data_IF_441351975799
#
_entry.id   IF_441351975799
#
_cell.length_a   1.000
_cell.length_b   1.000
_cell.length_c   1.000
_cell.angle_alpha   90.00
_cell.angle_beta   90.00
_cell.angle_gamma   90.00
#
_symmetry.space_group_name_H-M   'P 1'
#
loop_
_entity.id
_entity.type
_entity.pdbx_description
1 polymer ?
#
# COMPACT_ATOMS: atom_id res chain seq x y z
N UNK A 1 -10.73 -15.37 12.70
CA UNK A 1 -11.10 -13.93 13.24
C UNK A 1 -10.25 -12.64 12.32
N UNK A 2 -10.57 -11.99 12.46
CA UNK A 2 -9.92 -10.76 11.85
C UNK A 2 -9.65 -9.67 12.93
N UNK A 3 -8.06 -9.27 12.74
CA UNK A 3 -7.36 -8.31 13.53
C UNK A 3 -8.29 -7.48 14.14
N UNK A 4 -8.66 -7.47 15.44
CA UNK A 4 -9.77 -6.73 16.02
C UNK A 4 -8.88 -6.17 17.10
N UNK A 5 -7.70 -4.73 16.22
CA UNK A 5 -6.41 -4.50 17.21
C UNK A 5 -5.90 -3.17 16.56
N UNK A 6 -6.25 -2.84 15.23
CA UNK A 6 -5.59 -1.49 14.58
C UNK A 6 -6.67 -0.48 15.19
N UNK A 7 -7.39 -0.23 15.96
CA UNK A 7 -7.98 0.69 15.64
C UNK A 7 -7.34 1.97 16.83
N UNK A 8 -6.42 1.61 17.12
CA UNK A 8 -5.75 2.56 18.24
C UNK A 8 -4.08 2.99 18.01
N UNK A 9 -3.68 2.40 16.89
CA UNK A 9 -2.66 2.74 16.18
C UNK A 9 -3.27 4.13 15.18
N UNK A 10 -3.27 5.20 15.69
CA UNK A 10 -3.04 6.92 14.90
C UNK A 10 -0.92 6.70 15.06
N UNK A 11 -0.41 6.28 14.46
CA UNK A 11 0.96 7.13 13.82
C UNK A 11 0.56 8.78 13.69
N UNK A 12 1.00 9.59 14.16
CA UNK A 12 1.16 10.62 13.29
C UNK A 12 2.03 10.23 12.21
N UNK A 13 1.42 9.81 11.25
CA UNK A 13 2.01 8.76 10.01
C UNK A 13 1.90 10.00 8.76
N UNK A 14 3.04 10.84 8.53
CA UNK A 14 3.42 11.85 7.20
C UNK A 14 2.84 11.63 6.29
N UNK A 15 1.80 10.34 5.77
CA UNK A 15 1.32 9.58 4.58
C UNK A 15 2.99 9.35 3.78
N UNK A 16 3.69 9.12 4.63
CA UNK A 16 5.06 8.70 3.80
C UNK A 16 4.85 7.39 3.41
N UNK A 17 4.14 6.29 4.06
CA UNK A 17 4.52 4.99 4.09
C UNK A 17 4.07 4.29 2.09
N UNK A 18 3.25 4.80 1.99
CA UNK A 18 2.80 4.26 0.21
C UNK A 18 4.00 5.49 -0.67
N UNK A 19 4.34 6.18 -0.01
CA UNK A 19 5.71 7.23 -1.10
C UNK A 19 6.96 6.29 -1.09
N UNK A 20 7.75 5.74 0.39
CA UNK A 20 8.66 4.67 0.59
C UNK A 20 8.72 3.57 -0.24
N UNK A 21 7.32 2.83 -0.40
CA UNK A 21 6.90 1.96 -0.65
C UNK A 21 7.11 2.07 -2.77
N UNK A 22 6.76 3.48 -2.66
CA UNK A 22 6.81 3.29 -4.27
C UNK A 22 8.65 3.32 -4.69
N UNK A 23 9.08 4.16 -4.21
CA UNK A 23 10.54 4.68 -3.88
C UNK A 23 11.32 3.07 -4.08
N UNK A 24 10.60 2.34 -3.33
CA UNK A 24 11.59 0.76 -3.14
C UNK A 24 11.03 -0.08 -4.41
N UNK A 25 10.13 0.12 -4.88
CA UNK A 25 9.41 -0.63 -6.09
C UNK A 25 9.93 -0.09 -7.25
N UNK A 26 10.01 0.75 -7.11
CA UNK A 26 10.89 1.52 -8.41
C UNK A 26 12.42 1.22 -8.90
N UNK A 27 13.14 1.05 -7.49
CA UNK A 27 14.41 0.99 -7.21
C UNK A 27 14.54 -0.71 -8.25
N UNK A 28 14.02 -1.43 -7.72
CA UNK A 28 13.56 -3.02 -8.06
C UNK A 28 12.95 -2.89 -9.43
N UNK A 29 13.09 -1.36 -10.17
CA UNK A 29 12.26 -1.98 -11.26
C UNK A 29 10.69 -2.44 -11.42
N UNK A 30 10.39 -2.78 -10.51
CA UNK A 30 9.05 -3.05 -10.56
C UNK A 30 7.61 -1.95 -11.12
N UNK A 31 6.65 -2.39 -10.56
CA UNK A 31 5.30 -1.85 -10.82
C UNK A 31 4.44 -1.62 -9.67
N UNK A 32 4.09 -0.37 -9.58
CA UNK A 32 2.65 -0.30 -8.42
C UNK A 32 1.71 0.43 -8.63
N UNK A 33 0.55 0.35 -8.30
CA UNK A 33 -0.97 0.42 -8.87
C UNK A 33 -2.36 0.29 -7.70
N UNK A 34 -3.15 0.68 -7.90
CA UNK A 34 -4.56 1.25 -6.96
C UNK A 34 -5.56 0.84 -8.19
N UNK A 35 -6.18 -0.62 -7.30
CA UNK A 35 -7.48 -0.70 -8.08
C UNK A 35 -8.39 -0.35 -7.41
N UNK A 36 -9.77 0.30 -7.80
CA UNK A 36 -10.80 0.70 -6.67
C UNK A 36 -11.92 0.45 -7.34
N UNK A 37 -13.51 0.22 -7.12
CA UNK A 37 -14.51 0.39 -7.55
C UNK A 37 -15.54 1.42 -7.05
N UNK A 38 -14.27 2.63 -6.39
CA UNK A 38 -14.91 3.66 -5.84
C UNK A 38 -15.52 4.60 -4.40
N UNK A 39 -15.53 5.39 -3.92
CA UNK A 39 -16.38 5.62 -2.60
C UNK A 39 -17.38 4.01 -1.81
N UNK A 40 -16.62 3.67 -0.58
CA UNK A 40 -16.92 2.85 0.14
C UNK A 40 -17.14 1.60 -0.07
N UNK A 41 -16.15 1.02 -1.14
CA UNK A 41 -15.84 -0.12 -1.70
C UNK A 41 -14.47 -0.91 -1.29
N UNK A 42 -13.78 0.04 -0.58
CA UNK A 42 -12.43 -0.33 -0.68
C UNK A 42 -11.54 0.07 -1.78
N UNK A 43 -10.17 -0.08 -1.57
CA UNK A 43 -9.01 -0.09 -2.33
C UNK A 43 -8.13 -1.83 -2.47
N UNK A 44 -7.73 -2.15 -3.55
CA UNK A 44 -6.64 -2.65 -3.52
C UNK A 44 -5.26 -2.32 -4.56
N UNK A 45 -4.60 -2.26 -3.19
CA UNK A 45 -3.03 -2.37 -3.78
C UNK A 45 -1.95 -3.46 -4.18
N UNK A 46 -1.63 -2.84 -5.55
CA UNK A 46 -0.82 -4.21 -6.04
C UNK A 46 0.77 -3.62 -6.62
N UNK A 47 1.32 -4.72 -6.29
CA UNK A 47 2.39 -4.84 -7.33
C UNK A 47 3.88 -6.04 -7.81
N UNK A 48 4.47 -5.57 -8.78
CA UNK A 48 5.37 -7.08 -9.39
C UNK A 48 6.48 -6.31 -9.24
N UNK A 49 7.55 -7.41 -8.80
CA UNK A 49 8.45 -7.07 -9.04
C UNK A 49 9.44 -8.31 -10.26
N UNK A 50 10.25 -8.04 -11.25
CA UNK A 50 10.52 -8.64 -11.73
C UNK A 50 11.85 -10.17 -11.43
N UNK A 51 11.23 -11.09 -11.63
CA UNK A 51 12.12 -12.05 -11.08
C UNK A 51 13.64 -12.60 -12.01
N UNK A 52 14.77 -12.76 -11.72
CA UNK A 52 15.75 -13.14 -12.40
C UNK A 52 16.16 -14.92 -11.88
#
# INVERSE_FOLDING_TARGET
MRGSGISRLSPDGSGLGLFIARKIIDAHQGKIWVESEGAGKGSTFRFELPIK
#
